data_IF_927945870085
#
_entry.id   IF_927945870085
#
_cell.length_a   1.000
_cell.length_b   1.000
_cell.length_c   1.000
_cell.angle_alpha   90.00
_cell.angle_beta   90.00
_cell.angle_gamma   90.00
#
_symmetry.space_group_name_H-M   'P 1'
#
loop_
_entity.id
_entity.type
_entity.pdbx_description
1 polymer ?
#
# COMPACT_ATOMS: atom_id res chain seq x y z
N UNK A 1 12.55 -42.99 -22.89
CA UNK A 1 12.95 -41.50 -23.26
C UNK A 1 11.55 -41.29 -22.42
N UNK A 2 11.50 -40.41 -21.48
CA UNK A 2 10.54 -39.76 -20.51
C UNK A 2 9.58 -38.80 -21.32
N UNK A 3 8.29 -38.83 -21.69
CA UNK A 3 6.99 -38.37 -22.53
C UNK A 3 6.85 -36.92 -22.71
N UNK A 4 7.30 -36.63 -24.03
CA UNK A 4 7.11 -34.76 -24.37
C UNK A 4 6.24 -35.02 -23.85
N UNK A 5 6.24 -32.98 -22.61
CA UNK A 5 5.28 -32.44 -22.55
C UNK A 5 4.27 -32.08 -23.17
N UNK A 6 3.00 -32.35 -22.84
CA UNK A 6 1.69 -31.43 -24.07
C UNK A 6 1.64 -30.15 -23.79
N UNK A 7 1.37 -29.60 -25.15
CA UNK A 7 0.73 -28.55 -25.47
C UNK A 7 0.37 -27.61 -24.36
N UNK A 8 0.43 -26.90 -23.42
CA UNK A 8 -0.57 -26.08 -22.68
C UNK A 8 -1.90 -25.63 -23.78
N UNK A 9 -2.91 -25.36 -23.74
CA UNK A 9 -4.53 -24.91 -24.00
C UNK A 9 -3.85 -23.82 -24.12
N UNK A 10 -4.09 -23.36 -22.37
CA UNK A 10 -4.07 -21.73 -22.47
C UNK A 10 -3.25 -20.73 -23.04
N UNK A 11 -3.51 -19.33 -23.15
CA UNK A 11 -2.89 -18.51 -23.99
C UNK A 11 -1.73 -18.07 -22.54
N UNK A 12 -0.46 -18.60 -22.67
CA UNK A 12 0.70 -18.53 -21.77
C UNK A 12 1.13 -17.20 -21.71
N UNK A 13 1.02 -16.12 -22.54
CA UNK A 13 1.50 -14.96 -23.13
C UNK A 13 0.37 -14.30 -22.41
N UNK A 14 -0.88 -14.25 -22.35
CA UNK A 14 -2.24 -13.62 -22.00
C UNK A 14 -2.37 -14.13 -20.06
N UNK A 15 -1.64 -15.49 -19.84
CA UNK A 15 -1.58 -15.79 -18.78
C UNK A 15 -0.31 -14.83 -17.75
N UNK A 16 0.60 -14.79 -18.74
CA UNK A 16 1.56 -13.59 -17.95
C UNK A 16 1.21 -12.52 -18.16
N UNK A 17 0.01 -12.31 -18.93
CA UNK A 17 -0.45 -10.55 -19.43
C UNK A 17 1.11 -9.94 -19.93
N UNK A 18 1.19 -10.55 -20.94
CA UNK A 18 2.60 -9.90 -21.39
C UNK A 18 2.56 -9.98 -22.57
N UNK A 19 3.19 -9.16 -23.82
CA UNK A 19 2.89 -9.34 -25.16
C UNK A 19 3.64 -10.44 -25.80
N UNK A 20 3.45 -11.48 -27.04
CA UNK A 20 4.35 -12.76 -27.37
C UNK A 20 5.62 -12.25 -27.59
N UNK A 21 5.92 -11.08 -28.02
CA UNK A 21 7.44 -10.53 -28.32
C UNK A 21 7.89 -10.30 -27.10
N UNK A 22 7.14 -10.54 -25.98
CA UNK A 22 8.42 -10.15 -24.52
C UNK A 22 9.53 -10.66 -24.29
N UNK A 23 10.67 -9.85 -23.81
CA UNK A 23 11.52 -10.44 -23.47
C UNK A 23 11.42 -11.50 -22.36
N UNK A 24 12.55 -12.33 -21.93
CA UNK A 24 12.38 -13.06 -20.85
C UNK A 24 12.27 -12.31 -19.63
N UNK A 25 13.10 -11.19 -19.64
CA UNK A 25 12.91 -9.98 -18.49
C UNK A 25 11.45 -10.14 -18.20
N UNK A 26 10.95 -9.83 -19.19
CA UNK A 26 9.64 -9.12 -18.68
C UNK A 26 8.67 -10.11 -18.30
N UNK A 27 8.97 -11.62 -18.96
CA UNK A 27 8.03 -12.73 -18.16
C UNK A 27 8.49 -13.30 -17.02
N UNK A 28 9.77 -12.63 -16.41
CA UNK A 28 10.15 -12.66 -15.24
C UNK A 28 9.79 -11.91 -13.92
N UNK A 29 9.89 -10.74 -14.64
CA UNK A 29 8.75 -9.42 -14.28
C UNK A 29 7.30 -9.58 -13.77
N UNK A 30 6.55 -10.06 -14.88
CA UNK A 30 5.24 -10.36 -15.09
C UNK A 30 4.81 -11.42 -13.88
N UNK A 31 5.35 -12.62 -13.79
CA UNK A 31 5.72 -13.76 -13.31
C UNK A 31 5.48 -13.47 -11.61
N UNK A 32 6.47 -12.67 -11.13
CA UNK A 32 6.99 -12.52 -9.70
C UNK A 32 5.75 -11.75 -9.58
N UNK A 33 5.27 -10.74 -10.18
CA UNK A 33 4.23 -9.91 -9.95
C UNK A 33 3.07 -10.56 -9.55
N UNK A 34 2.26 -11.53 -10.35
CA UNK A 34 1.23 -12.28 -10.11
C UNK A 34 0.95 -13.21 -9.00
N UNK A 35 2.58 -14.01 -8.62
CA UNK A 35 2.81 -14.74 -7.63
C UNK A 35 2.76 -14.15 -6.00
N UNK A 36 2.75 -13.21 -6.54
CA UNK A 36 2.85 -12.16 -4.97
C UNK A 36 1.71 -11.93 -4.62
N UNK A 37 0.36 -11.92 -5.40
CA UNK A 37 -1.26 -11.95 -5.44
C UNK A 37 -1.33 -12.76 -5.09
N UNK A 38 -1.52 -14.07 -6.24
CA UNK A 38 -2.22 -15.51 -6.11
C UNK A 38 -1.75 -16.69 -5.34
N UNK A 39 -0.71 -16.28 -4.82
CA UNK A 39 0.30 -17.00 -3.70
C UNK A 39 -1.00 -17.76 -2.23
N UNK A 40 -1.13 -18.82 -2.38
CA UNK A 40 -2.33 -19.60 -1.58
C UNK A 40 -2.05 -19.49 -0.23
N UNK A 41 -1.05 -19.06 0.40
CA UNK A 41 -0.78 -18.02 1.45
C UNK A 41 -1.19 -17.35 1.91
N UNK A 42 -1.67 -16.31 0.71
CA UNK A 42 -2.24 -15.11 0.75
C UNK A 42 -3.62 -15.22 0.27
N UNK A 43 -4.32 -15.63 -0.55
CA UNK A 43 -5.07 -15.57 -1.27
C UNK A 43 -6.08 -17.09 -1.24
N UNK A 44 -5.66 -18.01 -0.36
CA UNK A 44 -6.57 -19.07 -0.21
C UNK A 44 -6.24 -20.21 -1.15
N UNK A 45 -7.20 -21.58 -0.74
CA UNK A 45 -7.31 -22.64 -1.65
C UNK A 45 -7.44 -22.15 -3.21
N UNK A 46 -8.24 -21.44 -3.16
CA UNK A 46 -9.01 -20.69 -4.37
C UNK A 46 -8.36 -19.98 -5.33
N UNK A 47 -6.86 -19.72 -5.03
CA UNK A 47 -5.62 -19.44 -5.48
C UNK A 47 -5.18 -20.28 -6.50
N UNK A 48 -4.48 -21.13 -5.26
CA UNK A 48 -3.63 -22.93 -5.88
C UNK A 48 -4.07 -22.89 -7.30
N UNK A 49 -5.38 -23.43 -7.97
CA UNK A 49 -5.07 -23.04 -9.05
C UNK A 49 -4.76 -22.24 -10.06
N UNK A 50 -5.10 -21.20 -9.82
CA UNK A 50 -4.63 -19.78 -10.60
C UNK A 50 -2.98 -19.92 -10.82
N UNK A 51 -2.41 -19.37 -9.53
CA UNK A 51 -1.06 -20.02 -8.92
C UNK A 51 -0.31 -20.54 -9.96
N UNK A 52 -1.04 -22.29 -10.06
CA UNK A 52 -0.23 -23.25 -10.71
C UNK A 52 -0.09 -22.45 -12.49
N UNK A 53 -1.43 -22.26 -12.66
CA UNK A 53 -0.87 -21.69 -14.15
C UNK A 53 -0.15 -20.60 -14.34
N UNK A 54 -0.19 -19.39 -13.72
CA UNK A 54 0.92 -18.80 -13.74
C UNK A 54 2.45 -19.34 -13.24
N UNK A 55 2.23 -20.19 -12.71
CA UNK A 55 3.25 -20.85 -12.58
C UNK A 55 4.16 -22.12 -13.91
N UNK A 56 3.07 -22.54 -14.34
CA UNK A 56 3.31 -23.10 -15.59
C UNK A 56 3.27 -22.36 -16.80
N UNK A 57 2.73 -21.16 -17.12
CA UNK A 57 3.04 -20.47 -17.93
C UNK A 57 4.48 -19.85 -17.98
N UNK A 58 4.87 -19.70 -17.02
CA UNK A 58 6.60 -18.96 -16.78
C UNK A 58 7.51 -20.14 -16.99
N UNK A 59 6.99 -21.23 -16.59
CA UNK A 59 8.43 -23.06 -16.52
C UNK A 59 8.31 -22.59 -18.38
N UNK A 60 6.95 -22.55 -19.01
CA UNK A 60 6.81 -22.90 -20.29
C UNK A 60 7.77 -21.43 -21.41
N UNK A 61 7.67 -20.03 -20.93
CA UNK A 61 8.22 -18.96 -21.63
C UNK A 61 9.52 -18.57 -20.94
N UNK A 62 9.94 -19.26 -19.41
CA UNK A 62 10.88 -18.75 -19.13
C UNK A 62 12.36 -19.95 -20.12
N UNK A 63 11.67 -21.02 -20.43
CA UNK A 63 12.59 -22.25 -21.46
C UNK A 63 12.73 -21.11 -22.78
N UNK A 64 13.74 -21.25 -23.70
CA UNK A 64 13.79 -20.62 -24.60
C UNK A 64 13.35 -22.04 -25.66
N UNK A 65 13.47 -23.31 -25.59
CA UNK A 65 12.99 -24.67 -26.24
C UNK A 65 11.73 -24.96 -26.33
N UNK A 66 11.03 -24.73 -25.14
CA UNK A 66 9.68 -25.01 -24.85
C UNK A 66 9.09 -23.22 -25.17
N UNK A 67 9.37 -22.65 -25.46
CA UNK A 67 9.09 -21.19 -25.52
C UNK A 67 9.04 -21.23 -27.49
N UNK A 68 10.02 -21.93 -27.82
CA UNK A 68 10.01 -22.12 -29.31
C UNK A 68 9.15 -22.98 -29.93
N UNK A 69 8.81 -23.94 -28.88
CA UNK A 69 8.43 -25.21 -29.29
C UNK A 69 6.26 -24.36 -29.45
N UNK A 70 5.95 -23.43 -28.03
CA UNK A 70 4.71 -23.07 -27.80
C UNK A 70 4.21 -22.47 -28.90
N UNK A 71 5.33 -21.37 -29.21
CA UNK A 71 5.07 -20.62 -30.51
C UNK A 71 4.91 -20.81 -31.88
N UNK A 72 5.90 -22.16 -32.41
CA UNK A 72 5.68 -22.57 -33.78
C UNK A 72 3.80 -22.98 -33.47
N UNK A 73 3.77 -23.95 -32.65
CA UNK A 73 2.44 -24.95 -32.24
C UNK A 73 1.01 -23.72 -32.22
N UNK A 74 1.27 -22.60 -31.59
CA UNK A 74 0.20 -21.69 -31.37
C UNK A 74 0.01 -20.53 -32.58
N UNK A 75 0.80 -20.72 -33.78
CA UNK A 75 1.05 -20.43 -34.77
C UNK A 75 -0.24 -20.98 -35.95
N UNK A 76 -0.36 -22.36 -35.63
CA UNK A 76 -1.48 -23.47 -36.22
C UNK A 76 -3.06 -23.15 -35.84
N UNK A 77 -3.01 -22.37 -35.10
CA UNK A 77 -4.39 -22.33 -34.09
C UNK A 77 -4.95 -21.18 -34.43
N UNK A 78 -4.03 -20.16 -35.01
CA UNK A 78 -4.28 -18.56 -35.54
C UNK A 78 -5.43 -18.58 -36.69
N UNK A 79 -5.06 -19.33 -37.36
CA UNK A 79 -5.84 -19.60 -39.20
C UNK A 79 -7.56 -19.82 -38.66
N UNK A 80 -7.64 -20.49 -37.60
CA UNK A 80 -9.35 -20.63 -37.21
C UNK A 80 -9.95 -19.22 -36.31
N UNK A 81 -9.66 -18.78 -35.74
CA UNK A 81 -9.85 -17.70 -34.66
C UNK A 81 -10.20 -16.46 -35.35
N UNK A 82 -10.36 -16.49 -36.34
CA UNK A 82 -10.49 -14.58 -37.30
C UNK A 82 -11.56 -14.77 -37.63
N UNK A 83 -12.97 -15.60 -37.41
CA UNK A 83 -14.28 -15.55 -37.73
C UNK A 83 -15.28 -15.51 -37.19
N UNK A 84 -14.89 -15.39 -35.97
CA UNK A 84 -15.75 -15.00 -34.42
C UNK A 84 -15.53 -13.68 -34.13
N UNK A 85 -16.04 -12.99 -33.87
CA UNK A 85 -15.67 -11.44 -33.82
C UNK A 85 -16.55 -11.37 -32.34
N UNK A 86 -16.38 -11.00 -31.34
CA UNK A 86 -17.53 -10.53 -29.90
C UNK A 86 -16.83 -9.37 -29.28
N UNK A 87 -17.47 -8.39 -29.73
CA UNK A 87 -17.37 -7.12 -28.71
C UNK A 87 -17.75 -7.41 -27.37
N UNK A 88 -17.38 -7.06 -26.42
CA UNK A 88 -17.55 -7.30 -24.62
C UNK A 88 -17.55 -6.34 -24.35
N UNK A 89 -18.87 -5.41 -24.20
CA UNK A 89 -18.89 -4.48 -23.85
C UNK A 89 -19.06 -4.63 -22.00
N UNK A 90 -17.96 -3.54 -21.30
CA UNK A 90 -17.86 -3.80 -19.72
C UNK A 90 -18.91 -2.42 -19.32
N UNK A 91 -19.66 -2.52 -18.47
CA UNK A 91 -20.55 -1.71 -17.87
C UNK A 91 -19.80 -0.80 -16.61
N UNK A 92 -20.71 0.41 -16.46
CA UNK A 92 -19.45 1.38 -15.42
C UNK A 92 -19.45 0.78 -14.09
N UNK A 93 -18.12 0.95 -13.44
CA UNK A 93 -18.07 0.86 -12.08
C UNK A 93 -18.01 2.24 -11.20
N UNK A 94 -18.82 2.65 -10.15
CA UNK A 94 -19.12 3.73 -9.17
C UNK A 94 -17.93 4.36 -9.02
N UNK A 95 -17.60 5.85 -8.80
CA UNK A 95 -16.99 6.94 -9.21
C UNK A 95 -16.15 7.46 -7.89
N UNK A 96 -15.82 6.24 -7.26
CA UNK A 96 -15.47 7.58 -6.02
C UNK A 96 -14.11 6.72 -5.67
N UNK A 97 -13.44 6.57 -6.44
CA UNK A 97 -11.79 6.39 -6.51
C UNK A 97 -11.50 6.17 -8.21
N UNK A 98 -11.22 7.21 -8.66
CA UNK A 98 -10.44 7.49 -9.71
C UNK A 98 -9.21 8.08 -9.85
N UNK A 99 -8.05 7.22 -9.80
CA UNK A 99 -6.69 7.83 -9.80
C UNK A 99 -6.63 8.94 -10.91
N UNK A 100 -6.08 10.24 -10.21
CA UNK A 100 -6.49 11.12 -11.62
C UNK A 100 -5.82 10.31 -13.15
N UNK A 101 -6.98 10.55 -14.40
CA UNK A 101 -7.06 9.79 -15.48
C UNK A 101 -4.72 10.46 -15.67
N UNK A 102 -4.22 9.10 -16.20
CA UNK A 102 -2.29 9.24 -16.55
C UNK A 102 -2.61 10.28 -17.14
N UNK A 103 -1.57 11.82 -16.84
CA UNK A 103 -1.28 12.88 -17.64
C UNK A 103 -0.16 12.00 -18.78
N UNK A 104 -0.60 12.10 -19.94
CA UNK A 104 0.58 12.02 -20.67
C UNK A 104 2.06 12.06 -19.88
N UNK A 105 2.87 11.61 -19.79
CA UNK A 105 4.28 11.61 -19.02
C UNK A 105 5.34 12.96 -19.42
N UNK A 106 5.36 14.03 -18.81
CA UNK A 106 6.11 14.83 -19.40
C UNK A 106 7.74 14.42 -20.05
N UNK A 107 7.38 14.91 -21.08
CA UNK A 107 8.70 14.36 -22.19
C UNK A 107 10.39 14.40 -21.27
N UNK A 108 10.85 15.12 -20.08
CA UNK A 108 11.95 15.26 -19.66
C UNK A 108 11.64 14.52 -18.42
N UNK A 109 12.24 13.10 -18.72
CA UNK A 109 12.45 11.93 -17.41
C UNK A 109 13.61 12.93 -16.50
N UNK A 110 14.44 13.50 -17.03
CA UNK A 110 15.49 14.18 -16.20
C UNK A 110 14.87 15.10 -15.16
N UNK A 111 14.28 15.59 -16.03
CA UNK A 111 13.38 17.14 -14.99
C UNK A 111 12.36 16.39 -13.99
N UNK A 112 11.41 15.46 -14.39
CA UNK A 112 10.98 14.95 -12.82
C UNK A 112 11.84 14.40 -12.28
N UNK A 113 13.23 13.53 -12.42
CA UNK A 113 14.30 13.42 -11.61
C UNK A 113 14.78 14.70 -10.53
N UNK A 114 15.01 15.59 -11.69
CA UNK A 114 15.61 17.05 -10.91
C UNK A 114 14.90 17.42 -9.86
N UNK A 115 13.21 17.92 -10.02
CA UNK A 115 11.87 17.85 -9.22
C UNK A 115 12.14 17.10 -7.99
N UNK A 116 12.10 15.99 -8.20
CA UNK A 116 11.84 14.77 -7.33
C UNK A 116 13.00 14.99 -5.70
N UNK A 117 14.23 15.31 -6.79
CA UNK A 117 15.61 15.25 -5.87
C UNK A 117 15.44 16.87 -5.05
N UNK A 118 14.74 18.05 -5.17
CA UNK A 118 14.64 18.83 -5.10
C UNK A 118 13.18 19.18 -4.14
N UNK A 119 12.85 18.00 -4.08
CA UNK A 119 11.29 17.69 -3.49
C UNK A 119 12.12 17.01 -2.14
N UNK A 120 13.00 16.46 -2.25
CA UNK A 120 13.56 15.08 -1.47
C UNK A 120 14.40 16.21 -0.03
N UNK A 121 15.10 17.02 -0.65
CA UNK A 121 16.17 18.08 -0.01
C UNK A 121 14.79 19.08 1.06
N UNK A 122 13.75 19.42 0.50
CA UNK A 122 12.77 19.81 1.25
C UNK A 122 11.65 19.16 1.92
N UNK A 123 12.19 18.08 2.28
CA UNK A 123 11.10 16.90 3.05
C UNK A 123 10.49 17.46 4.74
N UNK A 124 9.36 17.58 4.59
CA UNK A 124 9.20 18.20 6.13
C UNK A 124 9.21 17.10 7.40
N UNK A 125 9.80 17.37 8.35
CA UNK A 125 9.35 16.40 9.72
C UNK A 125 8.39 15.07 9.16
N UNK A 126 7.04 16.24 9.20
CA UNK A 126 5.88 15.23 9.23
C UNK A 126 5.85 14.36 7.93
N UNK A 127 6.32 14.23 7.12
CA UNK A 127 6.47 13.55 6.06
C UNK A 127 7.70 12.43 6.19
N UNK A 128 8.81 12.72 6.72
CA UNK A 128 9.86 11.98 7.14
C UNK A 128 9.45 10.95 7.86
N UNK A 129 8.54 11.46 9.01
CA UNK A 129 8.01 10.52 10.16
C UNK A 129 6.72 9.72 9.02
N UNK A 130 5.82 10.56 8.01
CA UNK A 130 5.05 9.21 7.89
C UNK A 130 5.48 8.06 6.69
N UNK A 131 7.06 8.42 6.19
CA UNK A 131 7.97 7.68 5.47
C UNK A 131 8.56 6.63 6.42
N UNK A 132 8.65 7.20 7.27
CA UNK A 132 8.91 6.28 8.39
C UNK A 132 7.88 4.80 8.97
N UNK A 133 7.02 4.95 8.45
CA UNK A 133 5.92 3.73 8.88
C UNK A 133 5.22 3.25 7.45
N UNK A 134 5.56 3.83 6.46
CA UNK A 134 5.52 3.77 4.89
C UNK A 134 6.05 1.84 4.35
N UNK A 135 5.11 1.12 4.04
CA UNK A 135 5.42 -0.03 3.19
C UNK A 135 6.97 -0.18 2.00
N UNK A 136 7.94 -0.62 2.95
CA UNK A 136 9.12 -0.97 2.33
C UNK A 136 9.52 -2.17 1.33
N UNK A 137 8.72 -2.95 0.78
CA UNK A 137 8.22 -4.04 -0.10
C UNK A 137 8.89 -4.09 -1.42
N UNK A 138 9.13 -2.32 -1.76
CA UNK A 138 9.18 -1.81 -3.34
C UNK A 138 10.74 -1.85 -3.84
N UNK A 139 11.69 -2.26 -2.68
CA UNK A 139 13.30 -2.01 -3.44
C UNK A 139 13.32 -3.86 -4.14
N UNK A 140 13.03 -4.50 -2.51
CA UNK A 140 12.96 -5.99 -3.33
C UNK A 140 12.70 -6.33 -4.69
N UNK A 141 11.50 -5.19 -5.17
CA UNK A 141 11.50 -5.49 -6.59
C UNK A 141 12.59 -5.13 -7.69
N UNK A 142 13.14 -4.21 -7.12
CA UNK A 142 13.77 -3.74 -8.39
C UNK A 142 15.47 -4.63 -7.70
N UNK A 143 15.61 -4.91 -6.58
CA UNK A 143 16.59 -5.92 -6.53
C UNK A 143 16.25 -7.28 -7.49
N UNK A 144 15.22 -7.86 -7.59
CA UNK A 144 14.98 -8.83 -8.29
C UNK A 144 14.71 -8.62 -9.79
N UNK A 145 14.98 -7.89 -10.19
CA UNK A 145 14.88 -7.00 -11.74
C UNK A 145 16.23 -6.78 -12.44
N UNK A 146 17.31 -6.82 -11.10
CA UNK A 146 18.93 -5.78 -11.47
C UNK A 146 19.50 -6.39 -12.54
N UNK A 147 19.29 -8.23 -12.85
CA UNK A 147 20.28 -8.96 -13.64
C UNK A 147 19.64 -8.65 -14.62
N UNK A 148 18.38 -7.89 -14.90
CA UNK A 148 18.14 -7.15 -16.58
C UNK A 148 18.10 -6.00 -16.89
N UNK A 149 18.68 -5.79 -15.93
CA UNK A 149 18.78 -4.10 -16.39
C UNK A 149 20.05 -3.75 -17.41
N UNK A 150 20.66 -3.12 -17.71
CA UNK A 150 21.77 -2.40 -19.06
C UNK A 150 22.66 -2.07 -18.15
N UNK A 151 23.97 -1.84 -18.30
CA UNK A 151 24.93 -1.23 -17.14
C UNK A 151 24.29 0.19 -17.34
N UNK A 152 24.06 0.93 -18.33
CA UNK A 152 23.80 2.52 -17.84
C UNK A 152 22.57 2.42 -17.18
N UNK A 153 21.85 1.45 -16.65
CA UNK A 153 20.30 1.51 -16.42
C UNK A 153 21.15 1.37 -14.44
N UNK A 154 21.75 0.42 -14.55
CA UNK A 154 22.60 -0.06 -13.58
C UNK A 154 23.11 1.12 -12.78
N UNK A 155 24.04 1.49 -13.56
CA UNK A 155 24.75 2.79 -12.98
C UNK A 155 23.76 4.73 -13.09
N UNK A 156 22.63 4.65 -13.33
CA UNK A 156 21.87 5.42 -13.43
C UNK A 156 21.11 5.09 -11.55
N UNK A 157 20.53 3.90 -11.85
CA UNK A 157 20.18 4.18 -10.02
C UNK A 157 21.36 4.02 -8.94
N UNK A 158 22.56 3.41 -9.21
CA UNK A 158 23.68 3.97 -8.16
C UNK A 158 24.10 5.57 -8.03
N UNK A 159 23.94 6.10 -9.22
CA UNK A 159 23.90 7.81 -9.11
C UNK A 159 22.44 8.36 -8.29
N UNK A 160 21.51 7.61 -8.85
CA UNK A 160 20.20 8.08 -7.66
C UNK A 160 20.35 7.86 -6.16
N UNK A 161 20.80 6.89 -6.07
CA UNK A 161 20.90 6.50 -4.78
C UNK A 161 22.15 7.78 -4.05
N UNK A 162 23.11 7.65 -4.48
CA UNK A 162 24.08 8.74 -4.44
C UNK A 162 23.49 10.23 -4.25
N UNK A 163 22.61 10.69 -5.14
CA UNK A 163 21.73 11.48 -4.99
C UNK A 163 20.99 12.32 -3.70
N UNK A 164 20.18 10.87 -3.56
CA UNK A 164 19.15 10.78 -2.58
C UNK A 164 19.96 11.23 -1.28
N UNK A 165 21.19 10.39 -1.15
CA UNK A 165 21.57 10.17 0.25
C UNK A 165 22.52 11.86 0.99
N UNK A 166 22.94 12.45 -0.38
CA UNK A 166 23.57 13.63 -0.29
C UNK A 166 22.73 14.82 0.23
N UNK A 167 21.50 14.48 0.04
CA UNK A 167 20.28 15.29 0.69
C UNK A 167 19.39 14.83 1.67
N UNK A 168 19.33 14.22 2.06
CA UNK A 168 18.97 13.43 3.34
C UNK A 168 19.72 13.54 4.43
N UNK A 169 19.46 14.12 5.77
CA UNK A 169 19.94 14.05 7.00
C UNK A 169 20.51 12.64 7.38
N UNK A 170 21.90 12.84 8.03
CA UNK A 170 22.66 11.13 8.23
C UNK A 170 21.15 10.14 8.94
N UNK A 171 20.43 11.35 10.18
CA UNK A 171 19.50 10.19 10.73
C UNK A 171 18.52 9.74 9.70
N UNK A 172 17.81 10.64 8.95
CA UNK A 172 16.90 10.39 8.03
C UNK A 172 17.39 9.35 7.20
N UNK A 173 18.80 8.99 6.24
CA UNK A 173 19.31 8.00 5.88
C UNK A 173 19.70 6.98 6.32
N UNK A 174 19.54 6.94 7.69
CA UNK A 174 20.05 5.83 8.37
C UNK A 174 18.75 5.20 8.81
N UNK A 175 17.35 5.48 8.29
CA UNK A 175 15.95 5.16 8.78
C UNK A 175 15.58 4.20 7.73
N UNK A 176 15.97 3.01 7.68
CA UNK A 176 15.53 2.19 6.58
C UNK A 176 14.32 2.57 5.66
N UNK A 177 13.07 2.37 6.56
CA UNK A 177 11.74 2.79 6.01
C UNK A 177 11.78 4.31 5.07
N UNK A 178 12.50 5.51 5.61
CA UNK A 178 12.55 6.52 4.94
C UNK A 178 13.16 6.07 3.44
N UNK A 179 14.64 5.85 3.78
CA UNK A 179 15.37 5.74 2.82
C UNK A 179 15.10 4.81 2.04
N UNK A 180 13.90 3.55 2.51
CA UNK A 180 13.76 2.92 1.12
C UNK A 180 12.75 3.39 0.44
N UNK A 181 11.53 3.87 0.98
CA UNK A 181 10.40 4.56 0.30
C UNK A 181 11.00 5.66 -1.05
N UNK A 182 11.66 6.27 -0.38
CA UNK A 182 12.46 7.72 -1.30
C UNK A 182 13.01 6.92 -2.57
N UNK A 183 14.02 5.99 -2.50
CA UNK A 183 14.81 5.20 -3.40
C UNK A 183 13.86 4.26 -4.20
N UNK A 184 12.79 3.76 -3.91
CA UNK A 184 11.50 3.06 -4.35
C UNK A 184 11.30 3.91 -5.56
N UNK A 185 10.73 5.63 -5.32
CA UNK A 185 10.13 6.53 -5.82
C UNK A 185 11.17 6.75 -6.61
N UNK A 186 12.37 6.93 -6.73
CA UNK A 186 13.66 7.50 -7.70
C UNK A 186 13.93 6.37 -9.08
N UNK A 187 14.24 4.95 -8.34
CA UNK A 187 13.37 3.74 -8.95
C UNK A 187 12.52 3.97 -9.82
N UNK A 188 11.46 4.06 -10.15
CA UNK A 188 10.37 4.47 -10.72
C UNK A 188 10.97 5.30 -11.60
N UNK A 189 11.09 6.65 -11.52
CA UNK A 189 11.58 8.14 -12.39
C UNK A 189 12.71 7.72 -12.82
N UNK A 190 13.71 6.46 -12.30
CA UNK A 190 14.99 5.94 -13.23
C UNK A 190 14.43 5.18 -14.85
N UNK A 191 13.54 3.66 -14.04
CA UNK A 191 13.33 3.02 -14.94
C UNK A 191 12.14 3.05 -15.25
N UNK A 192 11.88 4.15 -15.30
CA UNK A 192 10.14 4.40 -16.31
C UNK A 192 10.24 3.82 -17.80
N UNK A 193 11.31 4.30 -18.72
CA UNK A 193 11.57 4.09 -20.12
C UNK A 193 11.66 2.43 -20.29
N UNK A 194 12.11 1.87 -19.14
CA UNK A 194 12.62 0.08 -19.33
C UNK A 194 11.04 -0.39 -18.96
N UNK A 195 10.71 0.35 -17.93
CA UNK A 195 9.03 -0.52 -17.30
C UNK A 195 8.12 -0.22 -18.37
N UNK A 196 7.96 0.96 -18.92
CA UNK A 196 7.22 1.37 -20.38
C UNK A 196 7.10 0.47 -21.32
N UNK A 197 8.67 0.14 -21.81
CA UNK A 197 8.72 -0.99 -22.98
C UNK A 197 8.54 -2.32 -22.48
N UNK A 198 8.96 -2.38 -21.67
CA UNK A 198 8.77 -4.17 -21.08
C UNK A 198 7.28 -4.47 -20.50
N UNK A 199 7.09 -3.79 -19.75
CA UNK A 199 5.21 -3.99 -19.56
C UNK A 199 4.34 -3.30 -20.18
N UNK A 200 3.03 -4.26 -20.00
CA UNK A 200 1.81 -3.60 -20.64
C UNK A 200 0.99 -3.34 -19.06
N UNK A 201 -0.13 -2.67 -19.69
CA UNK A 201 -1.63 -2.41 -18.45
C UNK A 201 -1.95 -3.78 -17.99
N UNK A 202 -2.14 -4.42 -17.32
CA UNK A 202 -1.90 -3.67 -15.72
C UNK A 202 -0.35 -3.79 -15.09
N UNK A 203 0.56 -4.36 -15.42
CA UNK A 203 1.58 -4.29 -14.73
C UNK A 203 2.12 -3.35 -14.72
N UNK A 204 2.50 -2.23 -15.83
CA UNK A 204 2.98 -1.15 -16.13
C UNK A 204 2.43 -0.35 -14.70
N UNK A 205 1.11 -0.18 -14.69
CA UNK A 205 0.35 0.67 -13.30
C UNK A 205 1.32 -0.13 -11.74
N UNK A 206 0.71 -1.21 -11.86
CA UNK A 206 1.15 -1.81 -10.41
C UNK A 206 2.69 -1.76 -10.14
N UNK A 207 3.63 -1.81 -11.06
CA UNK A 207 5.23 -1.69 -10.57
C UNK A 207 5.25 0.05 -10.30
N UNK A 208 4.84 0.69 -10.77
CA UNK A 208 4.17 2.33 -10.56
C UNK A 208 3.80 2.56 -9.52
N UNK A 209 2.75 1.55 -8.72
CA UNK A 209 2.11 1.87 -7.52
C UNK A 209 3.04 0.81 -6.48
N UNK A 210 3.14 0.16 -6.68
CA UNK A 210 4.46 -0.40 -5.77
C UNK A 210 5.74 0.50 -5.63
N UNK A 211 6.59 0.71 -6.28
CA UNK A 211 7.80 1.87 -6.63
C UNK A 211 7.00 2.99 -5.81
N UNK A 212 6.14 3.49 -5.66
CA UNK A 212 5.73 4.81 -5.56
C UNK A 212 4.85 4.93 -3.80
N UNK A 213 4.28 4.19 -4.23
CA UNK A 213 3.12 3.55 -2.79
C UNK A 213 3.71 4.15 -1.66
N UNK A 214 4.85 4.08 -0.51
CA UNK A 214 5.55 4.58 0.36
C UNK A 214 5.23 5.78 -0.01
N UNK A 215 6.17 6.58 -1.30
CA UNK A 215 6.04 7.86 -1.42
C UNK A 215 4.79 8.75 -1.62
N UNK A 216 3.94 8.24 -2.06
CA UNK A 216 2.34 8.85 -2.33
C UNK A 216 1.85 8.85 -1.27
N UNK A 217 1.61 7.56 -0.25
CA UNK A 217 1.65 7.55 1.47
C UNK A 217 1.93 8.88 1.97
N UNK A 218 2.79 9.58 1.70
CA UNK A 218 3.74 10.26 2.81
C UNK A 218 3.32 11.89 2.54
N UNK A 219 3.93 11.44 1.12
CA UNK A 219 4.12 13.21 1.00
C UNK A 219 2.68 14.05 0.86
N UNK A 220 2.86 15.33 1.25
CA UNK A 220 1.61 15.92 1.07
C UNK A 220 0.28 15.43 1.77
N UNK A 221 0.72 14.35 2.43
CA UNK A 221 -0.53 14.10 3.37
C UNK A 221 -0.71 14.46 4.74
N UNK A 222 -1.73 15.07 5.09
CA UNK A 222 -2.31 15.09 6.69
C UNK A 222 -1.49 14.18 7.37
N UNK A 223 -1.21 14.58 8.51
CA UNK A 223 -0.68 13.57 9.53
C UNK A 223 -1.49 12.23 9.79
N UNK A 224 -2.86 12.34 10.07
CA UNK A 224 -3.48 11.11 10.38
C UNK A 224 -4.78 11.53 9.19
N UNK A 225 -4.47 11.20 7.81
CA UNK A 225 -5.31 11.39 6.78
C UNK A 225 -6.64 12.05 7.02
N UNK A 226 -7.83 11.78 6.49
CA UNK A 226 -8.94 12.73 6.37
C UNK A 226 -9.90 13.51 7.57
N UNK A 227 -9.52 12.85 8.61
CA UNK A 227 -10.14 12.94 9.85
C UNK A 227 -9.15 13.45 11.15
N UNK A 228 -7.89 14.06 10.60
CA UNK A 228 -6.91 14.83 11.13
C UNK A 228 -7.06 15.61 12.47
N UNK A 229 -8.15 16.25 12.47
CA UNK A 229 -8.68 17.05 13.64
C UNK A 229 -9.13 16.57 14.50
N UNK A 230 -9.80 15.34 14.15
CA UNK A 230 -10.46 14.55 15.43
C UNK A 230 -9.60 13.49 16.23
N UNK A 231 -8.20 12.74 15.50
CA UNK A 231 -7.35 12.30 15.99
C UNK A 231 -6.46 13.23 17.10
N UNK A 232 -5.90 14.08 16.53
CA UNK A 232 -5.46 15.07 17.39
C UNK A 232 -5.90 15.90 18.44
N UNK A 233 -7.05 16.01 18.69
CA UNK A 233 -7.85 16.69 19.86
C UNK A 233 -7.73 14.70 20.77
N UNK A 234 -8.38 13.61 20.32
CA UNK A 234 -7.95 12.54 21.00
C UNK A 234 -6.54 12.18 21.27
N UNK A 235 -5.74 12.50 20.74
CA UNK A 235 -4.10 12.34 21.47
C UNK A 235 -4.29 13.21 22.60
N UNK A 236 -4.30 14.57 22.28
CA UNK A 236 -4.35 15.94 23.05
C UNK A 236 -5.08 14.85 24.34
N UNK A 237 -6.51 14.46 24.36
CA UNK A 237 -6.90 13.84 25.63
C UNK A 237 -6.76 12.81 25.84
N UNK A 238 -5.51 11.92 25.43
CA UNK A 238 -4.83 10.89 25.77
C UNK A 238 -3.40 11.11 26.31
N UNK A 239 -3.48 12.13 26.61
CA UNK A 239 -2.57 13.10 27.69
C UNK A 239 -2.94 13.47 28.90
N UNK A 240 -4.00 13.48 28.95
CA UNK A 240 -4.89 13.40 30.14
C UNK A 240 -5.37 12.61 31.21
N UNK A 241 -5.34 11.59 30.29
CA UNK A 241 -5.47 10.04 31.27
C UNK A 241 -4.75 10.00 32.49
N UNK A 242 -5.80 9.17 32.94
CA UNK A 242 -5.48 8.68 34.06
C UNK A 242 -5.61 7.37 34.47
N UNK A 243 -4.83 6.70 35.41
CA UNK A 243 -5.14 4.63 35.76
C UNK A 243 -6.51 4.64 36.04
N UNK A 244 -7.52 5.39 36.21
CA UNK A 244 -9.03 5.35 36.28
C UNK A 244 -9.88 5.08 35.47
N UNK A 245 -9.30 6.24 34.26
CA UNK A 245 -9.50 6.30 33.01
C UNK A 245 -9.58 4.93 32.21
N UNK A 246 -8.58 4.52 32.15
CA UNK A 246 -7.94 3.20 31.64
C UNK A 246 -8.75 1.61 32.36
N UNK A 247 -8.71 2.14 33.92
CA UNK A 247 -9.65 0.96 34.36
C UNK A 247 -10.93 0.86 34.24
N UNK A 248 -11.34 2.04 33.59
CA UNK A 248 -12.99 2.23 33.55
C UNK A 248 -13.54 2.19 31.89
N UNK A 249 -11.83 2.10 30.93
CA UNK A 249 -12.32 1.50 29.49
C UNK A 249 -12.39 -0.11 29.46
N UNK A 250 -11.10 -0.40 30.20
CA UNK A 250 -11.30 -2.13 30.38
C UNK A 250 -12.23 -2.64 30.92
N UNK A 251 -12.84 -1.76 31.77
CA UNK A 251 -14.04 -2.32 32.68
C UNK A 251 -15.29 -2.74 31.30
N UNK A 252 -15.12 -1.57 30.60
CA UNK A 252 -16.01 -1.26 28.94
C UNK A 252 -16.09 -1.96 28.15
N UNK A 253 -14.91 -2.14 28.17
CA UNK A 253 -14.19 -3.50 26.89
C UNK A 253 -14.59 -4.61 27.27
N UNK A 254 -15.05 -5.20 28.62
CA UNK A 254 -15.41 -6.54 29.01
C UNK A 254 -13.82 -7.59 29.07
N UNK A 255 -14.59 -8.41 29.07
CA UNK A 255 -13.29 -9.75 28.52
C UNK A 255 -12.79 -10.43 27.50
N UNK A 256 -13.85 -10.15 26.41
CA UNK A 256 -14.11 -10.26 24.93
C UNK A 256 -11.92 -10.30 24.34
N UNK A 257 -11.94 -11.28 23.60
CA UNK A 257 -10.82 -11.33 22.69
C UNK A 257 -10.52 -9.61 21.83
N UNK A 258 -9.44 -9.68 21.78
CA UNK A 258 -9.04 -8.48 21.05
C UNK A 258 -8.75 -9.61 19.31
N UNK A 259 -10.15 -9.10 18.46
CA UNK A 259 -10.02 -9.08 17.31
C UNK A 259 -9.27 -8.89 16.82
N UNK A 260 -8.24 -8.66 15.96
CA UNK A 260 -7.63 -7.82 14.94
C UNK A 260 -8.51 -6.61 14.26
N UNK A 261 -7.74 -5.28 14.35
CA UNK A 261 -8.49 -4.42 14.24
C UNK A 261 -9.22 -4.59 12.78
N UNK A 262 -10.31 -4.47 12.40
CA UNK A 262 -10.93 -4.90 11.32
C UNK A 262 -11.23 -4.13 10.60
N UNK A 263 -10.23 -4.03 9.19
CA UNK A 263 -10.25 -2.74 7.83
C UNK A 263 -11.61 -2.85 7.58
N UNK A 264 -12.23 -1.54 7.62
CA UNK A 264 -13.63 -1.15 7.13
C UNK A 264 -14.00 -2.34 5.70
N UNK A 265 -15.37 -2.07 5.55
CA UNK A 265 -15.74 -3.09 4.43
C UNK A 265 -15.21 -2.35 2.92
N UNK A 266 -14.83 -2.28 2.02
CA UNK A 266 -14.14 -1.58 0.98
C UNK A 266 -12.88 -1.05 1.64
N UNK A 267 -12.20 -0.85 1.64
CA UNK A 267 -11.35 -0.49 2.01
C UNK A 267 -9.90 -1.72 2.51
N UNK A 268 -8.72 -1.58 1.74
CA UNK A 268 -7.71 -2.58 1.83
C UNK A 268 -6.50 -1.97 1.81
N UNK A 269 -6.08 -2.22 3.02
CA UNK A 269 -4.73 -1.92 3.85
C UNK A 269 -3.46 -1.71 2.85
N UNK A 270 -3.61 -2.75 2.23
CA UNK A 270 -2.77 -3.07 0.69
C UNK A 270 -2.79 -1.78 -0.50
N UNK A 271 -4.50 -1.25 -0.33
CA UNK A 271 -4.30 -0.62 -1.66
C UNK A 271 -4.41 0.99 -1.07
N UNK A 272 -5.06 1.17 0.44
CA UNK A 272 -4.84 2.07 1.09
C UNK A 272 -4.05 2.30 1.64
N UNK A 273 -2.85 2.43 1.44
CA UNK A 273 -1.21 2.65 1.98
C UNK A 273 -1.63 3.96 2.91
N UNK A 274 -1.53 4.89 2.42
CA UNK A 274 -1.64 6.16 2.65
C UNK A 274 -2.94 6.21 4.09
N UNK A 275 -3.80 5.52 4.17
CA UNK A 275 -4.69 5.19 5.62
C UNK A 275 -3.86 4.52 6.46
N UNK A 276 -3.81 3.61 6.02
CA UNK A 276 -2.80 2.64 6.74
C UNK A 276 -1.67 3.35 7.92
N UNK A 277 -0.29 4.24 6.65
CA UNK A 277 0.43 4.80 7.57
C UNK A 277 -0.11 5.63 8.68
N UNK A 278 -1.41 6.40 8.09
CA UNK A 278 -2.10 7.36 9.20
C UNK A 278 -2.96 6.83 10.50
N UNK A 279 -3.36 5.57 10.03
CA UNK A 279 -3.66 4.40 11.53
C UNK A 279 -2.14 4.17 12.43
N UNK A 280 -1.51 3.82 11.71
CA UNK A 280 -0.56 3.62 12.58
C UNK A 280 0.47 4.24 13.29
N UNK A 281 0.56 6.05 12.81
CA UNK A 281 1.18 6.96 13.46
C UNK A 281 0.22 7.23 14.54
N UNK A 282 -1.29 7.49 14.12
CA UNK A 282 -2.60 7.80 15.16
C UNK A 282 -2.39 6.41 16.27
N UNK A 283 -2.18 5.72 16.38
CA UNK A 283 -2.05 4.56 17.28
C UNK A 283 -0.49 4.96 18.39
N UNK A 284 0.04 4.85 17.30
CA UNK A 284 1.97 5.31 18.13
C UNK A 284 1.96 6.83 18.83
N UNK A 285 1.02 7.55 18.35
CA UNK A 285 1.33 8.81 19.16
C UNK A 285 0.30 9.19 20.20
N UNK A 286 -0.88 8.36 20.21
CA UNK A 286 -1.77 8.21 21.08
C UNK A 286 -0.74 7.05 22.16
N UNK A 287 -0.48 6.19 22.02
CA UNK A 287 0.09 5.60 22.90
C UNK A 287 1.44 6.19 23.28
N UNK A 288 2.51 7.27 22.78
CA UNK A 288 3.15 7.98 23.26
C UNK A 288 2.71 8.92 24.37
N UNK A 289 1.08 9.44 24.10
CA UNK A 289 0.44 10.65 24.52
C UNK A 289 0.04 9.85 26.25
N UNK A 290 -0.68 8.71 25.78
CA UNK A 290 -1.48 7.76 27.41
C UNK A 290 0.20 7.09 28.04
N UNK A 291 1.21 7.25 27.69
CA UNK A 291 2.46 6.80 28.10
C UNK A 291 2.45 6.60 30.03
N UNK A 292 2.72 7.78 30.51
CA UNK A 292 2.69 8.04 31.85
C UNK A 292 1.62 7.18 32.69
N UNK A 293 -0.48 7.14 32.24
CA UNK A 293 -0.96 6.70 32.70
C UNK A 293 -1.36 5.01 32.41
N UNK A 294 -0.53 4.65 31.33
CA UNK A 294 -0.18 3.08 30.95
C UNK A 294 0.84 2.73 31.82
N UNK A 295 1.64 3.50 32.24
CA UNK A 295 3.24 3.12 33.22
C UNK A 295 2.51 2.92 34.58
N UNK A 296 1.45 3.79 34.78
CA UNK A 296 0.98 3.65 36.55
C UNK A 296 0.18 2.88 36.50
N UNK A 297 -0.66 2.21 35.38
CA UNK A 297 -1.63 0.80 35.57
C UNK A 297 -0.36 -0.17 35.55
N UNK A 298 0.47 -0.43 34.63
CA UNK A 298 1.49 -1.68 34.28
C UNK A 298 2.16 -1.78 35.74
N UNK A 299 2.48 -1.04 36.61
CA UNK A 299 3.33 -1.15 37.72
C UNK A 299 2.31 -2.04 38.93
N UNK A 300 0.59 -2.30 38.41
CA UNK A 300 -0.01 -2.94 39.24
C UNK A 300 -0.71 -4.36 38.27
N UNK A 301 -0.89 -4.54 37.06
CA UNK A 301 -0.95 -5.26 36.18
C UNK A 301 -0.25 -5.04 34.68
N UNK A 302 0.57 -5.51 34.08
CA UNK A 302 1.22 -5.35 33.08
C UNK A 302 -0.02 -5.86 31.81
N UNK A 303 -0.17 -6.84 31.96
CA UNK A 303 -1.75 -7.77 31.02
C UNK A 303 -2.39 -6.49 30.69
N UNK A 304 -3.15 -5.53 31.54
CA UNK A 304 -4.07 -4.97 31.25
C UNK A 304 -3.52 -3.65 31.06
N UNK A 305 -2.71 -2.77 31.29
CA UNK A 305 -2.11 -2.20 30.66
C UNK A 305 -1.82 -2.17 29.20
N UNK A 306 -0.62 -3.03 28.74
CA UNK A 306 -1.02 -3.99 27.18
C UNK A 306 -2.27 -3.85 26.52
N UNK A 307 -3.25 -4.28 27.57
CA UNK A 307 -4.10 -4.23 26.93
C UNK A 307 -5.44 -2.66 26.48
N UNK A 308 -4.86 -2.16 27.58
CA UNK A 308 -5.64 -0.47 27.53
C UNK A 308 -4.72 -0.05 26.46
N UNK A 309 -3.70 0.07 26.21
CA UNK A 309 -2.60 0.19 24.86
C UNK A 309 -3.23 -0.13 23.62
N UNK A 310 -4.06 -1.14 23.73
CA UNK A 310 -4.63 -1.60 22.41
C UNK A 310 -5.93 -1.01 22.13
N UNK A 311 -6.89 -1.17 23.46
CA UNK A 311 -7.75 -0.08 23.03
C UNK A 311 -7.80 1.49 22.44
N UNK A 312 -6.57 2.08 23.23
CA UNK A 312 -6.34 3.26 22.41
C UNK A 312 -6.03 3.10 20.74
N UNK A 313 -4.99 2.46 21.02
CA UNK A 313 -4.43 1.95 19.48
C UNK A 313 -6.11 2.07 18.19
N UNK A 314 -6.98 0.83 18.71
CA UNK A 314 -8.04 0.40 18.26
C UNK A 314 -9.04 1.69 18.06
N UNK A 315 -9.19 2.78 19.09
CA UNK A 315 -9.83 4.08 18.83
C UNK A 315 -9.20 5.01 18.18
N UNK A 316 -7.54 5.29 17.83
CA UNK A 316 -7.02 5.95 16.96
C UNK A 316 -7.07 5.35 15.47
N UNK A 317 -7.68 3.95 15.59
CA UNK A 317 -7.71 3.55 13.67
C UNK A 317 -8.72 3.80 13.84
N UNK A 318 -9.79 3.75 14.48
CA UNK A 318 -11.01 4.21 14.03
C UNK A 318 -11.77 5.15 14.14
N UNK A 319 -10.62 6.21 14.32
CA UNK A 319 -11.09 7.69 14.68
C UNK A 319 -10.61 8.45 12.77
N UNK A 320 -9.02 7.38 12.51
CA UNK A 320 -8.48 7.77 11.07
C UNK A 320 -9.61 7.46 10.20
N UNK A 321 -10.55 6.11 9.80
CA UNK A 321 -11.35 5.45 8.95
C UNK A 321 -12.75 5.86 9.37
N UNK A 322 -12.84 7.04 10.41
CA UNK A 322 -14.36 7.46 10.42
C UNK A 322 -15.35 7.36 9.67
N UNK A 323 -14.54 7.61 7.94
CA UNK A 323 -15.71 7.86 7.01
C UNK A 323 -16.02 6.65 6.21
N UNK A 324 -15.27 6.02 6.35
CA UNK A 324 -15.65 4.19 6.01
C UNK A 324 -16.25 3.44 7.06
N UNK A 325 -16.03 3.40 8.51
CA UNK A 325 -16.94 2.67 8.87
C UNK A 325 -18.33 3.39 8.95
N UNK A 326 -19.30 1.75 9.46
CA UNK A 326 -20.55 2.52 9.64
C UNK A 326 -21.24 2.72 11.04
N UNK A 327 -22.31 3.19 11.12
CA UNK A 327 -22.33 3.82 12.67
C UNK A 327 -22.11 3.09 13.48
N UNK A 328 -23.18 1.53 13.66
CA UNK A 328 -23.22 0.53 14.67
C UNK A 328 -21.65 0.24 15.13
N UNK A 329 -20.33 -0.29 13.80
CA UNK A 329 -19.55 -0.58 13.83
C UNK A 329 -18.31 0.26 14.21
N UNK A 330 -18.89 1.58 13.86
CA UNK A 330 -17.54 2.32 14.68
C UNK A 330 -18.36 2.78 16.20
N UNK A 331 -18.85 2.92 16.37
CA UNK A 331 -19.60 2.95 17.97
C UNK A 331 -18.98 1.78 19.09
N UNK A 332 -19.04 0.48 18.15
CA UNK A 332 -18.40 -0.53 18.64
C UNK A 332 -16.63 -0.20 19.23
N UNK A 333 -16.47 0.23 17.72
CA UNK A 333 -15.11 0.51 18.01
C UNK A 333 -14.47 1.69 19.32
N UNK A 334 -15.15 2.47 19.22
CA UNK A 334 -15.17 3.84 20.34
C UNK A 334 -15.65 3.75 21.60
N UNK A 335 -16.46 2.28 21.35
CA UNK A 335 -17.47 2.20 22.72
C UNK A 335 -16.68 2.52 24.40
N UNK A 336 -15.81 1.72 24.32
CA UNK A 336 -14.83 1.67 25.79
C UNK A 336 -14.58 3.05 26.21
N UNK A 337 -13.67 3.77 24.95
CA UNK A 337 -13.09 5.18 25.12
C UNK A 337 -14.51 5.75 25.36
N UNK A 338 -15.48 5.90 24.75
CA UNK A 338 -16.71 6.68 25.35
C UNK A 338 -17.32 6.27 26.86
N UNK A 339 -17.08 5.20 26.82
CA UNK A 339 -17.82 5.12 28.49
C UNK A 339 -16.54 5.55 29.32
N UNK A 340 -15.20 5.46 29.15
CA UNK A 340 -14.45 5.76 30.01
C UNK A 340 -14.46 7.85 30.28
N UNK A 341 -14.25 8.23 29.03
CA UNK A 341 -14.16 9.58 28.82
C UNK A 341 -15.32 10.57 29.32
N UNK A 342 -16.57 10.15 28.37
CA UNK A 342 -17.41 11.20 28.20
C UNK A 342 -17.56 11.54 27.08
N UNK A 343 -16.16 11.50 26.02
CA UNK A 343 -16.19 12.47 24.94
C UNK A 343 -16.66 10.80 23.66
N UNK A 344 -17.58 11.59 23.18
CA UNK A 344 -18.59 10.58 21.47
C UNK A 344 -16.86 9.98 20.45
N UNK A 345 -16.23 10.08 21.05
CA UNK A 345 -14.84 9.57 20.21
C UNK A 345 -14.91 10.39 19.14
N UNK A 346 -14.71 11.68 19.39
CA UNK A 346 -14.05 12.96 18.18
C UNK A 346 -12.93 13.68 18.93
N UNK A 347 -12.81 13.37 20.11
CA UNK A 347 -12.35 14.16 21.25
C UNK A 347 -12.77 15.57 21.08
N UNK A 348 -14.43 15.56 21.13
CA UNK A 348 -14.98 16.78 21.61
C UNK A 348 -15.28 16.50 23.11
N UNK A 349 -15.00 17.61 24.24
CA UNK A 349 -16.19 17.85 25.25
C UNK A 349 -17.43 17.65 25.04
N UNK A 350 -17.90 17.22 26.00
CA UNK A 350 -19.55 17.31 26.02
C UNK A 350 -19.97 18.61 26.11
N UNK A 351 -19.91 19.25 24.74
CA UNK A 351 -20.76 20.94 25.05
C UNK A 351 -20.05 22.08 23.77
N UNK A 352 -18.81 20.89 23.19
CA UNK A 352 -18.25 21.43 21.60
C UNK A 352 -19.27 20.92 20.32
N UNK A 353 -20.62 21.75 20.10
CA UNK A 353 -21.01 21.73 19.19
C UNK A 353 -20.17 20.91 17.71
N UNK A 354 -20.63 20.02 16.88
CA UNK A 354 -20.01 19.22 15.80
C UNK A 354 -19.91 20.50 14.36
N UNK A 355 -19.25 21.04 14.82
CA UNK A 355 -19.05 22.17 13.35
C UNK A 355 -19.26 20.51 12.20
N UNK A 356 -20.07 20.63 11.15
CA UNK A 356 -20.17 20.01 9.98
C UNK A 356 -18.92 19.47 9.28
N UNK A 357 -18.29 18.12 8.70
CA UNK A 357 -17.99 17.45 8.45
C UNK A 357 -18.46 17.73 6.68
N UNK A 358 -17.44 18.34 6.38
CA UNK A 358 -17.25 18.81 4.54
C UNK A 358 -18.92 19.33 4.18
N UNK A 359 -18.82 20.61 4.16
CA UNK A 359 -19.44 20.94 2.68
C UNK A 359 -18.86 20.63 1.17
N UNK A 360 -19.86 19.85 0.53
CA UNK A 360 -19.91 19.70 -1.15
C UNK A 360 -18.94 21.20 -1.70
N UNK A 361 -18.07 20.83 -2.14
CA UNK A 361 -17.28 21.77 -3.15
C UNK A 361 -18.23 21.62 -3.90
N UNK A 362 -18.84 22.77 -4.09
CA UNK A 362 -20.21 23.30 -5.24
C UNK A 362 -18.77 23.82 -6.07
N UNK A 363 -18.90 23.39 -7.68
CA UNK A 363 -17.88 23.66 -8.53
C UNK A 363 -17.55 25.32 -8.55
N UNK A 364 -16.91 26.18 -8.97
CA UNK A 364 -17.51 27.54 -9.89
C UNK A 364 -18.11 27.44 -11.28
N UNK A 365 -18.88 27.64 -11.61
CA UNK A 365 -19.43 28.35 -12.92
C UNK A 365 -18.67 29.15 -13.65
#
# INVERSE_FOLDING_TARGET
>A
MPPRQSIPADDLYARLEVPADATSEAIEIAWRALLKRHHPDVAGSAALDLAKRINVAHDWLSDPALRKRYDRERTDVRHDARRDGWAARSAPVPRYWRPAPLRRRPADAAAMLRRFLDRVASLSPLELDRLSVADTSSIAFVASIRRFLAPAQVGALEAVERDVRDRLRPADWAAPAVRDAILAAAHELVLAPFLDEHLTEPFRGRARDRLMRGWEAAIGQPRYGPNSAAVERFVERCRQLERMDLDAMLTAAGRAPFQADAWPAGLDPEEDEGLRVSSTLAARDAAAAAAPAVAALAAFDRSDAARAARLLGRTAHALVLRHAFGAEEFARLVGPWQAATGDPGTGRGAGERAEPLLRRRQGPG
#
